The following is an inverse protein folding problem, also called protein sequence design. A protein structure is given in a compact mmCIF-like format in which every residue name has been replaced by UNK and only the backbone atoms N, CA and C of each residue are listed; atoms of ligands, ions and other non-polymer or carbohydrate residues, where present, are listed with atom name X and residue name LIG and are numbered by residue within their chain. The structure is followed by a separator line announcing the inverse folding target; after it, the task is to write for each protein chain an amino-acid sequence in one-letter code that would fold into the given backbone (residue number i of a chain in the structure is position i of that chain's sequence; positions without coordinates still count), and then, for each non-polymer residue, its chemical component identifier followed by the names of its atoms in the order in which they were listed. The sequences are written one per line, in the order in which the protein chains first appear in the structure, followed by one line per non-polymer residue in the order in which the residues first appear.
data_IF_601433463119
#
_entry.id   IF_601433463119
#
_cell.length_a   1.000
_cell.length_b   1.000
_cell.length_c   1.000
_cell.angle_alpha   90.00
_cell.angle_beta   90.00
_cell.angle_gamma   90.00
#
_symmetry.space_group_name_H-M   'P 1'
#
loop_
_entity.id
_entity.type
_entity.pdbx_description
1 polymer ?
#
# COMPACT_ATOMS: atom_id res chain seq x y z
N UNK A 1 21.96 7.01 14.71
CA UNK A 1 21.29 5.71 14.08
C UNK A 1 20.24 5.59 13.50
N UNK A 2 19.96 5.10 12.52
CA UNK A 2 18.84 4.91 11.91
C UNK A 2 18.03 3.61 12.51
N UNK A 3 16.91 4.30 13.00
CA UNK A 3 15.88 3.18 13.61
C UNK A 3 15.50 1.82 12.94
N UNK A 4 15.90 2.27 11.86
CA UNK A 4 15.52 0.46 10.88
C UNK A 4 15.44 1.30 8.83
N UNK A 5 15.16 0.61 8.28
CA UNK A 5 14.70 0.76 7.15
C UNK A 5 13.20 0.23 6.28
N UNK A 6 13.20 0.83 5.51
CA UNK A 6 11.50 1.17 4.59
C UNK A 6 12.02 1.08 3.50
N UNK A 7 11.27 0.40 2.84
CA UNK A 7 10.79 0.66 1.26
C UNK A 7 9.38 0.70 0.81
N UNK A 8 9.40 1.79 0.31
CA UNK A 8 8.05 2.60 -0.07
C UNK A 8 7.43 2.09 -1.82
N UNK A 9 6.86 1.28 -2.05
CA UNK A 9 6.66 1.02 -3.39
C UNK A 9 5.49 1.93 -3.67
N UNK A 10 5.11 2.32 -4.96
CA UNK A 10 4.60 3.43 -5.72
C UNK A 10 4.31 4.98 -4.76
N UNK A 11 6.02 5.62 -4.48
CA UNK A 11 6.31 6.35 -3.66
C UNK A 11 5.59 8.01 -4.11
N UNK A 12 5.91 8.05 -5.09
CA UNK A 12 5.03 9.14 -5.89
C UNK A 12 3.54 9.16 -6.05
N UNK A 13 2.56 8.39 -5.35
CA UNK A 13 1.48 8.14 -4.82
C UNK A 13 1.34 8.97 -4.43
N UNK A 14 0.25 9.56 -3.15
CA UNK A 14 -0.61 10.32 -2.20
C UNK A 14 0.15 9.54 -1.05
N UNK A 15 -0.81 8.32 -0.83
CA UNK A 15 0.40 7.88 0.41
C UNK A 15 1.33 6.51 0.32
N UNK A 16 2.35 6.69 -0.47
CA UNK A 16 3.30 6.41 -0.96
C UNK A 16 4.42 7.47 -0.53
N UNK A 17 3.79 8.58 -0.84
CA UNK A 17 4.85 10.11 -0.14
C UNK A 17 4.93 10.33 0.52
N UNK A 18 3.34 10.17 1.47
CA UNK A 18 3.35 10.90 2.74
C UNK A 18 3.76 9.38 3.81
N UNK A 19 3.94 8.21 3.34
CA UNK A 19 5.03 7.16 4.16
C UNK A 19 6.59 7.80 3.96
N UNK A 20 7.00 7.94 2.86
CA UNK A 20 8.25 8.30 2.60
C UNK A 20 8.83 9.22 3.39
N UNK A 21 7.82 10.70 3.68
CA UNK A 21 8.05 11.78 4.14
C UNK A 21 7.93 11.30 5.58
N UNK A 22 7.38 10.77 6.42
CA UNK A 22 6.40 10.44 7.82
C UNK A 22 8.26 9.33 8.40
N UNK A 23 8.29 8.16 7.31
CA UNK A 23 9.86 7.47 7.90
C UNK A 23 10.69 7.99 7.72
N UNK A 24 11.09 9.15 7.14
CA UNK A 24 12.06 9.65 6.65
C UNK A 24 12.32 10.90 8.08
N UNK A 25 11.36 11.57 8.54
CA UNK A 25 11.32 12.42 9.77
C UNK A 25 11.55 11.51 10.83
N UNK A 26 10.83 10.49 10.90
CA UNK A 26 10.88 9.66 11.93
C UNK A 26 12.48 8.81 12.30
N UNK A 27 13.42 9.12 11.26
CA UNK A 27 14.75 8.96 11.07
C UNK A 27 15.13 7.61 10.74
N UNK A 28 14.20 6.75 10.03
CA UNK A 28 14.48 5.54 9.14
C UNK A 28 15.25 6.26 7.71
N UNK A 29 16.35 4.89 7.39
CA UNK A 29 16.69 4.64 6.23
C UNK A 29 15.96 4.56 5.15
N UNK A 30 14.95 5.33 4.55
CA UNK A 30 13.97 5.23 3.63
C UNK A 30 14.68 4.62 2.00
N UNK A 31 13.80 4.25 1.26
CA UNK A 31 13.72 3.53 -0.22
C UNK A 31 12.51 3.60 -0.94
N UNK A 32 12.39 4.41 -1.69
CA UNK A 32 11.08 4.63 -2.59
C UNK A 32 11.19 3.94 -3.78
N UNK A 33 10.30 3.18 -4.32
CA UNK A 33 10.31 2.72 -5.55
C UNK A 33 9.33 3.10 -6.44
N UNK A 34 9.63 3.72 -7.76
CA UNK A 34 8.86 4.21 -9.18
C UNK A 34 9.28 4.24 -10.29
N UNK A 35 8.12 4.33 -11.20
CA UNK A 35 8.54 4.50 -12.38
C UNK A 35 9.24 5.89 -12.93
N UNK A 36 9.77 7.20 -12.38
CA UNK A 36 10.06 8.20 -12.22
C UNK A 36 10.32 8.97 -10.63
N UNK A 37 11.06 9.57 -10.39
CA UNK A 37 11.05 10.52 -9.06
C UNK A 37 10.74 11.75 -9.48
N UNK A 38 9.18 12.21 -9.42
CA UNK A 38 8.43 13.08 -9.47
C UNK A 38 8.40 13.99 -8.52
N UNK A 39 8.52 12.59 -7.11
CA UNK A 39 7.91 13.73 -5.89
C UNK A 39 9.24 12.84 -4.91
N UNK A 40 10.85 14.28 -5.10
CA UNK A 40 11.66 13.37 -3.98
C UNK A 40 11.34 13.83 -2.51
N UNK A 41 11.77 12.89 -1.97
CA UNK A 41 12.17 13.26 -0.67
C UNK A 41 13.65 13.24 0.04
N UNK A 42 14.19 14.37 0.03
CA UNK A 42 15.67 14.35 0.64
C UNK A 42 15.81 13.99 1.98
N UNK A 43 17.04 12.98 1.17
CA UNK A 43 17.67 12.00 2.56
C UNK A 43 17.31 10.77 2.19
N UNK A 44 16.69 10.64 1.33
CA UNK A 44 15.98 9.37 0.80
C UNK A 44 16.57 8.84 -0.20
N UNK A 45 16.92 7.23 -0.82
CA UNK A 45 17.41 6.63 -2.05
C UNK A 45 15.86 6.29 -3.12
N UNK A 46 16.16 6.45 -3.66
CA UNK A 46 15.05 5.87 -5.15
C UNK A 46 15.45 4.98 -6.30
N UNK A 47 14.30 4.05 -6.00
CA UNK A 47 14.74 2.87 -7.30
C UNK A 47 13.72 2.91 -8.24
N UNK A 48 14.16 3.30 -9.56
CA UNK A 48 13.26 3.18 -10.69
C UNK A 48 13.30 2.11 -11.53
N UNK A 49 11.64 1.86 -11.35
CA UNK A 49 11.44 0.38 -12.32
C UNK A 49 9.62 0.44 -12.00
N UNK A 50 9.14 -0.59 -12.72
CA UNK A 50 8.10 -0.69 -12.67
C UNK A 50 7.80 -2.33 -11.90
N UNK A 51 6.80 -1.67 -10.87
CA UNK A 51 6.48 -3.02 -9.93
C UNK A 51 5.48 -4.06 -10.44
N UNK A 52 5.75 -3.94 -11.68
CA UNK A 52 4.81 -5.15 -12.00
C UNK A 52 5.96 -6.07 -12.19
N UNK A 53 7.11 -6.12 -12.36
CA UNK A 53 8.06 -6.63 -12.46
C UNK A 53 9.06 -7.33 -11.14
N UNK A 54 9.01 -8.30 -10.88
CA UNK A 54 9.24 -9.20 -9.48
C UNK A 54 10.87 -8.55 -9.09
N UNK A 55 11.39 -9.03 -10.19
CA UNK A 55 13.03 -8.30 -10.08
C UNK A 55 13.62 -7.11 -9.35
N UNK A 56 12.30 -5.88 -10.06
CA UNK A 56 12.42 -4.75 -9.79
C UNK A 56 11.96 -4.52 -8.15
N UNK A 57 10.72 -5.36 -7.50
CA UNK A 57 10.17 -5.20 -6.57
C UNK A 57 11.04 -5.48 -5.35
N UNK A 58 11.65 -6.58 -5.53
CA UNK A 58 13.11 -7.50 -4.56
C UNK A 58 14.09 -6.63 -5.11
N UNK A 59 14.60 -6.21 -5.40
CA UNK A 59 15.88 -5.15 -5.73
C UNK A 59 15.49 -4.04 -4.66
N UNK A 60 14.13 -3.46 -5.03
CA UNK A 60 13.84 -2.15 -3.67
C UNK A 60 13.63 -2.40 -2.73
N UNK A 61 13.30 -3.73 -2.46
CA UNK A 61 12.65 -4.55 -0.63
C UNK A 61 14.29 -4.87 -0.24
N UNK A 62 14.77 -5.33 -0.80
CA UNK A 62 16.41 -5.84 -0.56
C UNK A 62 17.03 -5.62 1.29
N UNK A 63 17.22 -4.66 0.87
CA UNK A 63 18.18 -3.90 2.67
C UNK A 63 16.72 -3.72 3.32
N UNK A 64 15.58 -3.89 3.06
CA UNK A 64 14.37 -3.46 3.94
C UNK A 64 14.33 -4.12 5.10
N UNK A 65 13.92 -3.81 6.36
CA UNK A 65 12.88 -4.15 7.80
C UNK A 65 11.43 -4.55 7.07
N UNK A 66 10.90 -2.93 6.78
CA UNK A 66 9.54 -2.93 6.48
C UNK A 66 9.06 -2.15 4.99
N UNK A 67 8.23 -3.36 4.60
CA UNK A 67 8.27 -2.57 3.15
C UNK A 67 5.95 -2.11 3.48
N UNK A 68 6.38 -0.68 2.65
CA UNK A 68 4.97 -0.13 2.63
C UNK A 68 4.50 -0.35 1.03
N UNK A 69 3.32 -0.58 0.86
CA UNK A 69 2.44 -1.19 -0.83
C UNK A 69 1.72 -0.03 -0.64
N UNK A 70 2.52 1.39 -1.12
CA UNK A 70 1.84 2.30 -1.65
C UNK A 70 1.20 2.48 -3.26
N UNK A 71 1.17 1.17 -3.68
CA UNK A 71 1.27 0.65 -5.21
C UNK A 71 -0.36 0.93 -5.13
N UNK A 72 -0.97 1.83 -6.33
CA UNK A 72 -2.63 1.96 -6.30
C UNK A 72 -2.89 1.94 -8.06
N UNK A 73 -3.62 1.27 -8.54
CA UNK A 73 -4.47 1.09 -9.51
C UNK A 73 -5.60 1.67 -9.83
N UNK A 74 -5.75 3.15 -10.77
CA UNK A 74 -7.16 3.59 -10.97
C UNK A 74 -8.00 2.71 -10.66
N UNK A 75 -9.37 3.14 -10.44
CA UNK A 75 -10.48 2.59 -10.08
C UNK A 75 -11.11 1.41 -11.34
N UNK A 76 -10.89 2.45 -12.18
CA UNK A 76 -11.43 1.36 -13.70
C UNK A 76 -11.16 0.47 -13.89
N UNK A 77 -9.40 0.05 -13.32
CA UNK A 77 -8.71 -0.98 -13.77
C UNK A 77 -8.34 -2.05 -12.75
N UNK A 78 -9.11 -2.31 -11.69
CA UNK A 78 -8.84 -3.12 -10.92
C UNK A 78 -9.43 -4.47 -10.81
N UNK A 79 -10.50 -4.31 -12.04
CA UNK A 79 -11.52 -5.40 -12.44
C UNK A 79 -10.06 -6.37 -12.91
N UNK A 80 -10.79 -7.63 -12.99
CA UNK A 80 -10.33 -9.23 -14.10
C UNK A 80 -9.58 -9.44 -13.38
N UNK A 81 -8.89 -8.91 -11.98
CA UNK A 81 -7.98 -9.68 -11.88
C UNK A 81 -6.71 -9.04 -11.55
N UNK A 82 -6.94 -7.39 -12.18
CA UNK A 82 -5.24 -6.77 -12.29
C UNK A 82 -4.98 -6.31 -10.71
N UNK A 83 -5.91 -6.49 -10.15
CA UNK A 83 -5.64 -5.72 -8.75
C UNK A 83 -5.00 -7.21 -7.80
N UNK A 84 -5.25 -7.79 -8.02
CA UNK A 84 -4.57 -8.91 -7.56
C UNK A 84 -3.32 -9.72 -8.11
N UNK A 85 -3.26 -9.39 -9.28
CA UNK A 85 -1.91 -9.61 -9.90
C UNK A 85 -1.11 -8.78 -9.16
N UNK A 86 -1.11 -7.41 -9.33
CA UNK A 86 0.20 -6.93 -9.02
C UNK A 86 0.32 -6.84 -7.36
N UNK A 87 -0.79 -7.13 -6.57
CA UNK A 87 -0.44 -7.69 -5.07
C UNK A 87 0.47 -8.93 -5.20
N UNK A 88 0.39 -9.94 -6.19
CA UNK A 88 0.72 -11.06 -6.25
C UNK A 88 2.41 -10.62 -6.20
N UNK A 89 2.73 -10.06 -7.23
CA UNK A 89 4.25 -9.92 -7.18
C UNK A 89 4.67 -9.07 -6.16
N UNK A 90 4.37 -8.49 -4.92
CA UNK A 90 4.51 -8.02 -4.11
C UNK A 90 4.90 -8.99 -3.07
N UNK A 91 3.62 -10.18 -3.13
CA UNK A 91 3.90 -11.11 -2.29
C UNK A 91 4.57 -12.05 -2.48
N UNK A 92 5.09 -12.16 -3.62
CA UNK A 92 6.22 -13.15 -4.21
C UNK A 92 7.60 -12.71 -3.71
N UNK A 93 7.88 -11.61 -3.87
CA UNK A 93 9.20 -10.71 -3.41
C UNK A 93 9.29 -10.89 -2.17
N UNK A 94 7.74 -10.94 -1.25
CA UNK A 94 8.33 -11.11 -0.08
C UNK A 94 8.31 -12.64 0.96
N UNK A 95 8.18 -13.33 -0.26
CA UNK A 95 8.50 -14.60 0.34
C UNK A 95 9.25 -15.06 1.03
N UNK A 96 9.45 -15.58 1.99
CA UNK A 96 10.83 -16.20 2.89
C UNK A 96 11.58 -14.63 3.98
N UNK A 97 11.17 -13.45 3.53
CA UNK A 97 11.61 -12.05 3.79
C UNK A 97 11.58 -12.24 5.33
N UNK A 98 11.30 -12.68 6.23
CA UNK A 98 11.02 -12.22 7.42
C UNK A 98 10.63 -10.75 7.89
N UNK A 99 9.66 -9.96 6.91
CA UNK A 99 10.30 -8.86 6.77
C UNK A 99 8.46 -8.27 6.71
N UNK A 100 7.95 -7.29 7.44
CA UNK A 100 6.60 -6.46 7.65
C UNK A 100 6.17 -5.77 6.05
N UNK A 101 4.91 -6.42 5.88
CA UNK A 101 4.53 -5.43 5.00
C UNK A 101 3.20 -4.77 5.45
N UNK A 102 2.95 -3.81 5.09
CA UNK A 102 2.31 -2.65 5.64
C UNK A 102 1.24 -2.19 4.53
N UNK A 103 0.06 -2.83 4.78
CA UNK A 103 -0.94 -2.63 3.39
C UNK A 103 -1.66 -1.70 3.63
N UNK A 104 -2.43 -0.74 2.97
CA UNK A 104 -3.70 0.62 3.08
C UNK A 104 -4.52 -0.37 2.95
N UNK A 105 -5.46 -0.55 4.43
CA UNK A 105 -7.00 -1.27 4.07
C UNK A 105 -8.09 0.00 3.62
N UNK A 106 -8.80 -0.29 3.67
CA UNK A 106 -10.33 0.38 3.60
C UNK A 106 -11.78 0.12 4.07
N UNK A 107 -12.05 0.81 4.31
CA UNK A 107 -14.29 0.39 4.94
C UNK A 107 -14.98 -0.38 3.82
N UNK A 108 -14.03 -0.08 2.36
CA UNK A 108 -15.62 -0.93 1.65
C UNK A 108 -15.40 -2.44 1.75
N UNK A 109 -14.63 -3.32 2.43
CA UNK A 109 -15.07 -4.52 2.91
C UNK A 109 -16.17 -4.35 4.03
N UNK A 110 -17.03 -3.68 4.08
CA UNK A 110 -18.06 -3.36 5.15
C UNK A 110 -19.37 -2.93 4.78
N UNK A 111 -20.11 -3.23 5.76
CA UNK A 111 -21.60 -2.70 5.14
C UNK A 111 -21.80 -1.49 5.69
N UNK A 112 -22.74 -0.19 4.79
CA UNK A 112 -23.01 0.84 5.40
C UNK A 112 -23.38 0.48 6.68
N UNK A 113 -23.89 -0.55 7.33
CA UNK A 113 -25.07 -0.37 8.40
C UNK A 113 -24.23 -0.60 9.37
N UNK A 114 -22.76 -1.11 9.19
CA UNK A 114 -22.08 -1.31 10.01
C UNK A 114 -21.19 -0.09 11.24
N UNK A 115 -22.09 0.42 12.49
CA UNK A 115 -21.68 0.99 12.79
C UNK A 115 -20.41 1.29 13.94
N UNK A 116 -19.77 0.03 14.27
CA UNK A 116 -18.40 -0.08 14.33
C UNK A 116 -17.35 -0.94 13.59
N UNK A 117 -16.25 -0.93 13.17
CA UNK A 117 -15.90 -1.33 12.73
C UNK A 117 -14.02 -1.70 13.38
N UNK A 118 -14.32 -3.48 13.96
CA UNK A 118 -13.58 -3.87 14.57
C UNK A 118 -12.16 -4.67 13.83
N UNK A 119 -10.48 -4.75 14.22
CA UNK A 119 -10.17 -6.23 13.56
C UNK A 119 -10.89 -7.61 13.05
N UNK A 120 -12.02 -8.16 13.93
CA UNK A 120 -12.75 -9.30 14.10
C UNK A 120 -13.88 -9.29 13.70
N UNK A 121 -14.26 -7.95 12.86
CA UNK A 121 -15.84 -7.64 12.33
C UNK A 121 -16.02 -8.58 10.74
N UNK A 122 -16.50 -9.33 10.66
CA UNK A 122 -17.03 -9.99 9.30
C UNK A 122 -17.00 -9.45 8.46
N UNK A 123 -15.94 -9.14 7.27
CA UNK A 123 -16.09 -8.54 6.02
C UNK A 123 -17.75 -8.99 5.17
N UNK A 124 -18.23 -8.20 4.54
CA UNK A 124 -19.06 -8.38 3.67
C UNK A 124 -19.74 -6.89 3.16
N UNK A 125 -18.77 -7.43 1.87
CA UNK A 125 -18.76 -6.29 0.77
C UNK A 125 -20.02 -6.31 -0.29
N UNK A 126 -20.85 -4.55 -0.03
CA UNK A 126 -22.32 -4.22 -0.77
C UNK A 126 -21.30 -4.15 -2.48
N UNK A 127 -20.70 -4.21 -2.32
CA UNK A 127 -20.02 -3.33 -3.87
C UNK A 127 -19.10 -4.06 -4.44
N UNK A 128 -18.73 -4.33 -5.82
CA UNK A 128 -17.75 -5.46 -6.19
C UNK A 128 -16.42 -4.85 -6.20
N UNK A 129 -16.20 -3.62 -5.55
CA UNK A 129 -14.49 -2.46 -5.01
C UNK A 129 -14.38 -3.82 -4.23
N UNK A 130 -15.58 -3.95 -3.14
CA UNK A 130 -15.17 -4.07 -1.80
C UNK A 130 -15.06 -5.46 -1.36
N UNK A 131 -15.72 -6.16 -2.83
CA UNK A 131 -15.14 -7.79 -2.47
C UNK A 131 -13.61 -7.92 -3.26
N UNK A 132 -13.15 -7.67 -4.12
CA UNK A 132 -11.75 -7.21 -4.42
C UNK A 132 -11.08 -7.20 -3.07
N UNK A 133 -11.27 -6.03 -2.66
CA UNK A 133 -10.44 -5.54 -1.38
C UNK A 133 -10.46 -6.27 -0.47
N UNK A 134 -12.05 -7.29 0.05
CA UNK A 134 -11.14 -8.41 0.77
C UNK A 134 -10.83 -9.78 0.25
N UNK A 135 -10.28 -10.35 -1.56
CA UNK A 135 -9.85 -10.96 -1.55
C UNK A 135 -8.12 -10.31 -1.36
N UNK A 136 -7.78 -9.22 -1.43
CA UNK A 136 -6.18 -8.97 -2.05
C UNK A 136 -6.20 -9.49 0.05
N UNK A 137 -6.70 -8.61 0.52
CA UNK A 137 -6.51 -9.03 2.70
C UNK A 137 -6.16 -10.29 2.90
N UNK A 138 -7.35 -11.40 2.25
CA UNK A 138 -7.24 -12.72 2.09
C UNK A 138 -5.54 -13.24 1.73
N UNK A 139 -5.21 -12.76 0.14
CA UNK A 139 -4.16 -12.98 -0.02
C UNK A 139 -3.22 -12.60 0.79
N UNK A 140 -3.40 -11.45 1.34
CA UNK A 140 -2.25 -11.15 2.42
C UNK A 140 -2.23 -11.87 3.36
N UNK A 141 -3.03 -12.21 4.35
CA UNK A 141 -3.15 -13.13 5.74
C UNK A 141 -2.57 -14.74 5.02
N UNK A 142 -2.85 -15.13 3.78
CA UNK A 142 -2.33 -16.67 3.90
C UNK A 142 -1.21 -16.25 2.68
N UNK A 143 -0.46 -15.65 2.10
CA UNK A 143 0.69 -15.16 1.75
C UNK A 143 1.67 -15.28 3.34
N UNK A 144 1.50 -14.15 4.36
CA UNK A 144 2.11 -14.22 5.12
C UNK A 144 1.70 -15.26 5.86
N UNK A 145 1.16 -16.20 6.59
CA UNK A 145 1.54 -17.50 7.14
C UNK A 145 1.75 -18.66 6.08
N UNK A 146 2.10 -18.42 4.91
CA UNK A 146 2.14 -19.49 4.19
C UNK A 146 4.15 -19.63 4.25
N UNK A 147 4.47 -17.62 4.23
CA UNK A 147 5.73 -17.56 3.69
C UNK A 147 6.69 -16.98 4.34
N UNK A 148 5.97 -16.58 6.17
CA UNK A 148 6.93 -16.00 7.25
C UNK A 148 7.65 -14.92 6.78
N UNK A 149 6.54 -14.28 6.57
CA UNK A 149 6.77 -12.76 6.93
C UNK A 149 5.67 -12.44 7.12
N UNK A 150 5.68 -10.94 7.91
CA UNK A 150 4.59 -10.32 8.61
C UNK A 150 3.70 -9.22 7.88
N UNK A 151 2.09 -8.93 8.37
CA UNK A 151 1.46 -7.88 7.73
C UNK A 151 0.51 -7.56 8.69
N UNK A 152 1.11 -5.69 8.80
CA UNK A 152 -0.09 -4.85 9.00
C UNK A 152 -0.65 -4.34 7.81
N UNK A 153 -2.11 -4.82 8.38
CA UNK A 153 -3.57 -3.88 7.40
C UNK A 153 -3.90 -2.80 7.98
N UNK A 154 -3.25 -1.11 7.77
CA UNK A 154 -3.36 0.21 8.02
C UNK A 154 -5.20 0.60 7.55
N UNK A 155 -6.21 0.22 8.32
CA UNK A 155 -7.26 0.62 7.48
C UNK A 155 -7.65 2.29 7.80
N UNK A 156 -8.12 2.51 6.48
CA UNK A 156 -8.32 3.92 6.52
C UNK A 156 -9.38 4.20 5.56
N UNK A 157 -10.66 5.35 6.33
CA UNK A 157 -11.44 5.69 5.49
C UNK A 157 -11.26 6.98 4.06
N UNK A 158 -11.91 7.96 4.05
CA UNK A 158 -11.22 8.53 3.03
C UNK A 158 -10.50 9.60 3.70
N UNK A 159 -9.78 10.01 2.88
CA UNK A 159 -8.25 10.90 2.85
C UNK A 159 -8.61 12.59 2.36
N UNK A 160 -8.46 13.34 3.69
CA UNK A 160 -8.36 14.89 3.23
C UNK A 160 -7.01 15.57 3.96
N UNK A 161 -6.95 17.08 3.60
CA UNK A 161 -6.29 17.61 3.98
C UNK A 161 -5.11 18.33 2.81
N UNK A 162 -4.42 19.33 3.14
CA UNK A 162 -3.71 20.08 2.41
C UNK A 162 -2.43 19.22 1.45
N UNK A 163 -2.71 19.77 0.18
CA UNK A 163 -1.75 19.15 -0.48
C UNK A 163 -1.74 17.42 -1.17
N UNK A 164 -2.85 17.08 -1.13
CA UNK A 164 -3.83 16.02 -1.65
C UNK A 164 -5.06 16.28 -2.79
N UNK A 165 -4.89 16.83 -3.65
CA UNK A 165 -5.64 16.91 -4.86
C UNK A 165 -6.08 15.73 -5.46
N UNK A 166 -7.19 15.91 -6.41
CA UNK A 166 -7.69 14.77 -6.64
C UNK A 166 -8.70 13.55 -5.62
N UNK A 167 -8.27 14.14 -4.70
CA UNK A 167 -9.01 12.86 -3.37
C UNK A 167 -10.59 12.69 -3.69
N UNK A 168 -11.15 11.65 -3.43
CA UNK A 168 -12.56 11.43 -3.59
C UNK A 168 -13.36 12.74 -2.56
N UNK A 169 -13.09 13.49 -1.12
CA UNK A 169 -13.56 14.82 -0.65
C UNK A 169 -13.15 15.38 -1.26
N UNK A 170 -12.25 15.91 -2.36
CA UNK A 170 -12.32 16.87 -2.58
C UNK A 170 -13.58 17.24 -3.72
N UNK A 171 -12.49 15.85 -4.54
CA UNK A 171 -14.22 15.44 -6.21
C UNK A 171 -15.39 15.84 -5.73
N UNK A 172 -15.91 15.40 -4.26
CA UNK A 172 -16.99 15.30 -4.27
C UNK A 172 -17.55 16.51 -3.70
N UNK A 173 -17.15 17.33 -2.89
CA UNK A 173 -17.21 18.55 -1.68
C UNK A 173 -16.57 19.99 -2.88
N UNK A 174 -15.08 19.98 -3.14
CA UNK A 174 -14.99 20.90 -4.12
C UNK A 174 -14.54 21.57 -5.10
N UNK A 175 -15.37 20.23 -5.90
CA UNK A 175 -15.51 20.23 -7.54
C UNK A 175 -16.72 21.27 -7.94
N UNK A 176 -16.79 22.01 -8.04
CA UNK A 176 -17.99 23.21 -9.07
C UNK A 176 -17.49 22.76 -10.28
#
# INVERSE_FOLDING_TARGET
MSKGKVAVLGSNGHMGHAAMVAFQQAGWTVTGLGRSNRRPVEGTRFVAGDADELAVVEAAIADADVVVNGLHLRYDRWGNGRAEAQLQVVLDAMKGSGKTLIFPGTIYNYRASDRHVGPDLRQEAEAPRGAIRIRLEQMLTEAARAHGFQVIILRAGDFYGPGNRGEWFEAAMLMD
#
